data_IF_805405640709
#
_entry.id   IF_805405640709
#
_cell.length_a   1.000
_cell.length_b   1.000
_cell.length_c   1.000
_cell.angle_alpha   90.00
_cell.angle_beta   90.00
_cell.angle_gamma   90.00
#
_symmetry.space_group_name_H-M   'P 1'
#
loop_
_entity.id
_entity.type
_entity.pdbx_description
1 polymer ?
#
# COMPACT_ATOMS: atom_id res chain seq x y z
N UNK A 1 -15.66 -23.02 -1.35
CA UNK A 1 -14.05 -22.57 -0.41
C UNK A 1 -14.92 -21.47 0.38
N UNK A 2 -15.61 -21.67 1.30
CA UNK A 2 -16.11 -20.42 2.14
C UNK A 2 -16.80 -21.03 3.31
N UNK A 3 -16.15 -21.95 4.10
CA UNK A 3 -16.62 -22.68 5.29
C UNK A 3 -15.96 -21.48 6.56
N UNK A 4 -14.75 -20.94 5.93
CA UNK A 4 -14.29 -20.33 7.08
C UNK A 4 -13.41 -21.69 8.59
N UNK A 5 -13.55 -23.24 7.84
CA UNK A 5 -12.79 -23.88 8.87
C UNK A 5 -11.32 -24.20 8.50
N UNK A 6 -10.42 -23.99 9.45
CA UNK A 6 -9.25 -24.45 9.30
C UNK A 6 -8.67 -26.19 8.70
N UNK A 7 -8.10 -25.59 7.41
CA UNK A 7 -7.87 -26.85 6.62
C UNK A 7 -6.39 -27.41 7.19
N UNK A 8 -5.56 -26.43 7.68
CA UNK A 8 -4.18 -26.68 8.04
C UNK A 8 -3.37 -25.30 8.58
N UNK A 9 -2.48 -25.56 9.95
CA UNK A 9 -2.22 -24.65 10.56
C UNK A 9 -0.58 -25.20 10.91
N UNK A 10 0.61 -24.13 11.26
CA UNK A 10 1.50 -24.57 11.17
C UNK A 10 2.42 -23.31 12.09
N UNK A 11 2.53 -23.28 13.44
CA UNK A 11 2.77 -22.10 13.89
C UNK A 11 2.68 -20.95 13.91
N UNK A 12 0.93 -20.64 13.89
CA UNK A 12 0.23 -19.95 13.93
C UNK A 12 0.35 -18.28 14.77
N UNK A 13 0.62 -18.90 15.95
CA UNK A 13 1.05 -17.91 16.60
C UNK A 13 2.39 -17.19 16.58
N UNK A 14 3.23 -17.38 15.68
CA UNK A 14 4.69 -17.09 15.70
C UNK A 14 4.36 -15.85 14.80
N UNK A 15 5.22 -14.86 15.56
CA UNK A 15 6.01 -13.36 15.19
C UNK A 15 6.39 -13.75 14.09
N UNK A 16 6.26 -13.01 12.93
CA UNK A 16 6.99 -12.88 11.66
C UNK A 16 7.15 -11.42 10.98
N UNK A 17 8.32 -11.08 10.25
CA UNK A 17 8.35 -10.19 9.92
C UNK A 17 7.07 -9.97 8.62
N UNK A 18 6.64 -8.63 8.36
CA UNK A 18 5.41 -8.75 7.33
C UNK A 18 5.72 -8.22 6.20
N UNK A 19 7.45 -7.90 6.31
CA UNK A 19 7.15 -6.85 4.73
C UNK A 19 5.90 -6.10 4.25
N UNK A 20 5.67 -6.60 3.14
CA UNK A 20 4.62 -5.69 2.05
C UNK A 20 3.14 -5.97 2.63
N UNK A 21 3.20 -7.51 3.53
CA UNK A 21 1.86 -7.32 3.70
C UNK A 21 1.35 -6.03 4.46
N UNK A 22 2.10 -5.40 5.53
CA UNK A 22 1.31 -3.96 6.02
C UNK A 22 1.24 -2.84 5.31
N UNK A 23 1.04 -2.89 3.59
CA UNK A 23 0.41 -2.23 2.66
C UNK A 23 -0.73 -2.82 2.68
N UNK A 24 -1.52 -3.67 2.88
CA UNK A 24 -3.12 -4.09 3.06
C UNK A 24 -3.50 -3.32 4.23
N UNK A 25 -3.03 -2.93 5.27
CA UNK A 25 -3.40 -2.09 6.59
C UNK A 25 -3.90 -0.63 5.79
N UNK A 26 -2.89 -0.11 5.22
CA UNK A 26 -2.43 1.31 4.26
C UNK A 26 -3.67 1.50 3.22
N UNK A 27 -3.84 0.49 2.69
CA UNK A 27 -4.85 0.46 1.99
C UNK A 27 -6.59 0.95 2.48
N UNK A 28 -6.47 0.04 3.60
CA UNK A 28 -7.82 -0.54 3.92
C UNK A 28 -8.17 1.02 4.50
N UNK A 29 -7.20 1.52 5.49
CA UNK A 29 -6.94 2.66 6.15
C UNK A 29 -7.66 4.08 4.95
N UNK A 30 -6.69 3.86 4.08
CA UNK A 30 -7.10 4.72 2.95
C UNK A 30 -8.48 4.42 2.44
N UNK A 31 -8.96 3.30 2.48
CA UNK A 31 -10.27 3.16 1.90
C UNK A 31 -11.58 3.27 3.22
N UNK A 32 -11.16 3.49 4.19
CA UNK A 32 -11.76 3.89 5.45
C UNK A 32 -11.95 5.66 5.27
N UNK A 33 -10.70 6.36 5.03
CA UNK A 33 -10.95 7.79 5.22
C UNK A 33 -11.56 8.30 3.80
N UNK A 34 -11.45 7.61 2.89
CA UNK A 34 -12.52 7.68 1.65
C UNK A 34 -13.84 8.01 1.76
N UNK A 35 -14.39 6.88 2.53
CA UNK A 35 -15.82 6.14 3.36
C UNK A 35 -16.23 7.45 3.90
N UNK A 36 -15.07 8.04 5.10
CA UNK A 36 -15.85 8.97 6.23
C UNK A 36 -15.57 10.46 5.64
N UNK A 37 -15.29 11.13 4.34
CA UNK A 37 -15.00 11.49 3.29
C UNK A 37 -14.07 12.27 3.98
N UNK A 38 -12.97 11.85 4.35
CA UNK A 38 -11.86 12.54 4.52
C UNK A 38 -10.42 12.39 3.71
N UNK A 39 -10.68 11.73 3.06
CA UNK A 39 -9.75 11.35 1.79
C UNK A 39 -10.39 11.63 0.33
N UNK A 40 -10.05 12.13 -0.83
CA UNK A 40 -10.80 11.92 -1.92
C UNK A 40 -9.35 11.34 -2.74
N UNK A 41 -10.13 10.08 -3.56
CA UNK A 41 -9.18 9.40 -4.18
C UNK A 41 -8.60 10.26 -5.67
N UNK A 42 -9.49 11.48 -6.27
CA UNK A 42 -8.58 12.07 -7.16
C UNK A 42 -7.71 13.05 -6.55
N UNK A 43 -7.34 13.58 -5.55
CA UNK A 43 -6.34 13.95 -5.04
C UNK A 43 -5.01 13.17 -5.46
N UNK A 44 -3.93 14.21 -5.68
CA UNK A 44 -2.21 13.91 -6.34
C UNK A 44 -1.90 13.79 -5.31
N UNK A 45 -0.55 13.31 -5.15
CA UNK A 45 0.35 12.94 -4.82
C UNK A 45 1.40 13.17 -5.89
N UNK A 46 2.41 14.04 -5.02
CA UNK A 46 3.57 14.13 -6.04
C UNK A 46 4.74 13.39 -5.36
N UNK A 47 5.52 12.46 -6.43
CA UNK A 47 6.61 11.71 -6.05
C UNK A 47 7.67 13.04 -5.63
N UNK A 48 8.48 12.72 -4.11
CA UNK A 48 9.54 13.51 -3.82
C UNK A 48 10.84 12.50 -3.86
N UNK A 49 11.35 13.59 -4.53
CA UNK A 49 13.29 12.61 -4.90
C UNK A 49 14.18 12.39 -4.00
N UNK A 50 13.45 13.45 -2.77
CA UNK A 50 14.65 12.56 -1.53
C UNK A 50 13.64 11.28 -1.03
N UNK A 51 12.44 11.01 -1.05
CA UNK A 51 11.90 9.89 -0.29
C UNK A 51 11.95 8.61 -0.94
N UNK A 52 13.35 8.91 -1.79
CA UNK A 52 13.02 7.17 -2.39
C UNK A 52 14.25 6.36 -1.39
N UNK A 53 13.09 5.47 -1.00
CA UNK A 53 13.62 4.20 -0.39
C UNK A 53 13.82 3.03 -1.23
N UNK A 54 15.08 2.67 -1.55
CA UNK A 54 15.36 1.96 -2.25
C UNK A 54 14.45 1.81 -3.75
N UNK A 55 15.09 1.03 -4.50
CA UNK A 55 14.59 0.76 -5.96
C UNK A 55 13.56 -0.06 -5.96
N UNK A 56 12.33 -0.30 -5.28
CA UNK A 56 11.38 -1.01 -5.13
C UNK A 56 10.40 0.13 -5.95
N UNK A 57 9.29 -0.99 -6.79
CA UNK A 57 8.15 -0.73 -7.55
C UNK A 57 8.99 -0.31 -8.73
N UNK A 58 7.41 0.59 -9.39
CA UNK A 58 7.24 1.34 -10.94
C UNK A 58 7.39 2.43 -11.08
N UNK A 59 6.46 3.22 -10.37
CA UNK A 59 5.96 4.65 -10.31
C UNK A 59 7.80 5.37 -10.56
N UNK A 60 8.42 5.09 -10.13
CA UNK A 60 10.04 5.97 -10.13
C UNK A 60 10.46 5.51 -11.94
N UNK A 61 10.16 4.68 -12.30
CA UNK A 61 10.13 4.46 -14.15
C UNK A 61 9.18 5.48 -14.70
N UNK A 62 8.01 5.88 -14.14
CA UNK A 62 7.13 6.80 -15.65
C UNK A 62 8.03 7.92 -15.04
N UNK A 63 7.73 8.64 -16.42
CA UNK A 63 7.70 9.96 -16.65
C UNK A 63 6.12 10.87 -15.89
N UNK A 64 5.75 10.52 -15.05
CA UNK A 64 4.86 11.01 -14.13
C UNK A 64 5.32 11.25 -12.93
N UNK A 65 5.72 12.36 -12.54
CA UNK A 65 5.83 12.71 -11.22
C UNK A 65 4.84 12.58 -9.99
N UNK A 66 3.75 13.42 -10.94
CA UNK A 66 2.73 13.33 -9.87
C UNK A 66 1.12 11.96 -9.93
N UNK A 67 0.44 11.58 -9.14
CA UNK A 67 -0.21 10.37 -9.37
C UNK A 67 -1.43 10.24 -8.66
N UNK A 68 -2.71 10.33 -9.13
CA UNK A 68 -3.67 10.06 -8.11
C UNK A 68 -3.83 9.31 -6.83
N UNK A 69 -4.41 9.39 -6.32
CA UNK A 69 -4.41 8.17 -4.58
C UNK A 69 -4.84 7.47 -5.28
N UNK A 70 -5.90 7.04 -6.03
CA UNK A 70 -6.24 5.77 -6.81
C UNK A 70 -5.17 5.01 -7.53
N UNK A 71 -4.66 6.12 -8.29
CA UNK A 71 -3.24 5.06 -8.76
C UNK A 71 -2.25 4.87 -8.20
N UNK A 72 -1.80 5.80 -7.41
CA UNK A 72 -1.08 5.20 -6.41
C UNK A 72 -1.11 3.75 -5.44
N UNK A 73 -2.69 3.80 -4.78
CA UNK A 73 -3.34 2.86 -4.27
C UNK A 73 -3.07 1.50 -5.18
N UNK A 74 -3.52 1.27 -6.89
CA UNK A 74 -3.31 0.40 -7.66
C UNK A 74 -1.82 0.07 -7.74
N UNK A 75 -1.06 1.10 -7.79
CA UNK A 75 0.35 0.85 -7.40
C UNK A 75 0.55 -0.55 -6.41
N UNK A 76 0.71 0.31 -5.27
CA UNK A 76 0.67 -0.51 -3.78
C UNK A 76 0.04 -1.64 -3.96
N UNK A 77 -1.23 -2.24 -4.74
CA UNK A 77 -1.76 -3.29 -4.41
C UNK A 77 -1.55 -4.16 -5.55
N UNK A 78 -0.85 -3.97 -6.47
CA UNK A 78 -0.69 -4.88 -7.73
C UNK A 78 1.04 -4.99 -8.01
N UNK A 79 1.33 -4.43 -7.63
CA UNK A 79 3.13 -4.45 -7.89
C UNK A 79 3.84 -4.02 -6.59
N UNK A 80 3.12 -4.38 -5.37
CA UNK A 80 3.86 -4.15 -4.01
C UNK A 80 4.36 -2.99 -4.12
N UNK A 81 4.11 -1.66 -4.80
CA UNK A 81 4.78 -0.16 -5.38
C UNK A 81 5.33 0.80 -3.71
N UNK A 82 5.99 1.22 -3.72
CA UNK A 82 6.17 2.15 -2.26
C UNK A 82 6.69 1.23 -1.01
N UNK A 83 7.94 1.57 -0.73
CA UNK A 83 8.61 0.94 0.15
C UNK A 83 8.26 2.40 1.58
N UNK A 84 7.41 1.77 2.73
CA UNK A 84 6.98 1.91 3.81
C UNK A 84 7.68 3.36 4.64
N UNK A 85 8.31 3.91 3.61
CA UNK A 85 8.52 5.14 4.31
C UNK A 85 7.94 6.41 3.97
N UNK A 86 6.93 6.06 2.49
CA UNK A 86 6.09 7.44 2.29
C UNK A 86 4.94 8.11 2.96
N UNK A 87 4.44 7.44 4.09
CA UNK A 87 2.97 7.44 4.40
C UNK A 87 2.99 8.09 5.87
N UNK A 88 4.01 8.21 6.60
CA UNK A 88 4.18 8.68 8.49
C UNK A 88 4.62 9.64 8.66
N UNK A 89 3.73 10.72 7.50
CA UNK A 89 3.91 12.33 7.69
C UNK A 89 2.84 13.15 7.76
#
# INVERSE_FOLDING_TARGET
>A
IDTGEEVFSHEPDRVLSTASIAKIFLLHAALKMKNNGELRLDERLTRNAAERVDESGIWYLLDQPDLTIHDVGMLIGAFSDLDGGLLLR
#
